data_IF_709543402899
#
_entry.id   IF_709543402899
#
_cell.length_a   1.000
_cell.length_b   1.000
_cell.length_c   1.000
_cell.angle_alpha   90.00
_cell.angle_beta   90.00
_cell.angle_gamma   90.00
#
_symmetry.space_group_name_H-M   'P 1'
#
loop_
_entity.id
_entity.type
_entity.pdbx_description
1 polymer ?
#
# COMPACT_ATOMS: atom_id res chain seq x y z
N UNK A 1 -12.16 20.51 4.78
CA UNK A 1 -11.24 19.97 3.84
C UNK A 1 -11.34 18.54 4.87
N UNK A 2 -11.18 18.56 6.00
CA UNK A 2 -11.29 17.43 6.92
C UNK A 2 -12.26 16.13 6.40
N UNK A 3 -13.12 15.98 6.39
CA UNK A 3 -14.35 15.06 5.77
C UNK A 3 -13.35 14.95 4.28
N UNK A 4 -13.25 15.55 3.53
CA UNK A 4 -12.70 15.05 2.18
C UNK A 4 -11.46 14.92 2.48
N UNK A 5 -10.69 14.85 3.31
CA UNK A 5 -9.29 13.96 3.39
C UNK A 5 -9.53 12.49 3.98
N UNK A 6 -10.61 12.48 5.02
CA UNK A 6 -10.96 11.55 5.41
C UNK A 6 -11.49 10.34 4.39
N UNK A 7 -12.37 10.44 3.27
CA UNK A 7 -13.02 10.34 2.42
C UNK A 7 -11.99 10.09 1.81
N UNK A 8 -10.57 10.29 0.81
CA UNK A 8 -9.76 10.39 0.23
C UNK A 8 -8.91 9.25 0.70
N UNK A 9 -8.38 9.60 2.48
CA UNK A 9 -7.32 8.47 3.10
C UNK A 9 -8.32 7.41 3.40
N UNK A 10 -9.63 6.71 3.14
CA UNK A 10 -10.48 5.48 3.06
C UNK A 10 -10.48 5.18 1.53
N UNK A 11 -10.59 5.65 0.72
CA UNK A 11 -10.14 4.99 -0.47
C UNK A 11 -8.82 4.51 -1.23
N UNK A 12 -7.71 5.78 -0.81
CA UNK A 12 -6.59 5.18 -0.86
C UNK A 12 -5.69 4.46 -0.07
N UNK A 13 -6.68 3.75 0.89
CA UNK A 13 -6.23 2.73 1.56
C UNK A 13 -6.86 1.25 1.68
N UNK A 14 -8.20 1.56 0.91
CA UNK A 14 -8.92 0.50 0.68
C UNK A 14 -7.95 0.02 -0.33
N UNK A 15 -7.53 0.37 -1.34
CA UNK A 15 -6.83 0.06 -2.13
C UNK A 15 -5.28 -0.95 -1.94
N UNK A 16 -4.24 0.40 -1.10
CA UNK A 16 -3.27 0.26 -1.43
C UNK A 16 -3.07 -0.56 0.77
N UNK A 17 -3.88 -0.96 1.37
CA UNK A 17 -4.25 -1.36 2.98
C UNK A 17 -3.58 -2.84 2.16
N UNK A 18 -4.13 -3.95 1.28
CA UNK A 18 -3.91 -5.05 0.78
C UNK A 18 -2.44 -5.18 0.49
N UNK A 19 -2.00 -4.28 0.28
CA UNK A 19 -0.56 -5.07 -0.76
C UNK A 19 0.66 -5.29 0.51
N UNK A 20 0.24 -5.08 1.72
CA UNK A 20 1.30 -5.49 3.11
C UNK A 20 0.73 -7.50 3.53
N UNK A 21 -0.44 -7.38 2.68
CA UNK A 21 -0.89 -8.94 2.73
C UNK A 21 -0.78 -9.99 1.68
N UNK A 22 -0.93 -9.06 0.13
CA UNK A 22 -0.62 -9.61 -1.09
C UNK A 22 0.11 -9.93 -1.11
N UNK A 23 1.38 -9.23 -0.69
CA UNK A 23 2.85 -9.34 -1.66
C UNK A 23 3.20 -10.52 -0.66
N UNK A 24 3.40 -10.83 0.22
CA UNK A 24 3.94 -11.83 0.73
C UNK A 24 3.44 -13.30 0.23
N UNK A 25 1.80 -12.88 0.53
CA UNK A 25 1.32 -13.86 -0.62
C UNK A 25 1.43 -14.41 -1.71
N UNK A 26 1.71 -13.33 -2.54
CA UNK A 26 2.30 -13.25 -3.80
C UNK A 26 2.89 -14.32 -3.98
N UNK A 27 4.40 -13.93 -2.84
CA UNK A 27 5.84 -14.21 -3.31
C UNK A 27 5.91 -15.84 -2.41
N UNK A 28 4.70 -16.28 -1.53
CA UNK A 28 4.84 -17.55 -1.20
C UNK A 28 4.46 -18.42 -2.23
N UNK A 29 2.89 -18.10 -2.40
CA UNK A 29 1.75 -18.97 -3.28
C UNK A 29 1.85 -18.78 -4.88
N UNK A 30 2.32 -17.70 -5.12
CA UNK A 30 2.63 -17.17 -6.74
C UNK A 30 3.79 -18.30 -7.18
N UNK A 31 4.79 -17.36 -6.48
CA UNK A 31 6.39 -17.96 -6.78
C UNK A 31 6.85 -18.49 -6.39
N UNK A 32 6.75 -19.37 -5.14
CA UNK A 32 7.25 -20.90 -4.38
C UNK A 32 8.02 -20.59 -3.62
N UNK A 33 8.15 -19.26 -3.47
CA UNK A 33 9.20 -18.81 -2.42
C UNK A 33 9.32 -19.12 -0.59
N UNK A 34 10.12 -20.17 -0.04
CA UNK A 34 10.21 -19.73 1.21
C UNK A 34 10.06 -18.92 1.86
N UNK A 35 9.14 -18.28 2.91
CA UNK A 35 8.49 -17.89 4.11
C UNK A 35 9.84 -16.94 4.74
N UNK A 36 10.97 -17.26 4.77
CA UNK A 36 12.14 -16.53 4.86
C UNK A 36 12.28 -15.91 4.23
N UNK A 37 12.63 -16.03 2.59
CA UNK A 37 12.77 -15.08 1.69
C UNK A 37 11.92 -14.71 1.07
N UNK A 38 10.46 -14.50 1.09
CA UNK A 38 9.77 -13.70 1.05
C UNK A 38 9.22 -12.56 2.21
N UNK A 39 9.98 -12.57 3.71
CA UNK A 39 9.86 -11.79 4.57
C UNK A 39 11.26 -11.28 4.23
N UNK A 40 12.42 -11.20 3.97
CA UNK A 40 13.51 -10.99 3.40
C UNK A 40 13.44 -9.59 2.24
N UNK A 41 12.52 -10.32 1.48
CA UNK A 41 12.10 -9.45 -0.42
C UNK A 41 10.95 -7.99 0.72
N UNK A 42 10.59 -8.48 1.40
CA UNK A 42 9.76 -7.15 2.11
C UNK A 42 11.06 -6.03 2.64
N UNK A 43 12.04 -6.29 2.64
CA UNK A 43 13.22 -5.26 3.16
C UNK A 43 13.60 -3.81 2.54
N UNK A 44 13.57 -4.38 1.24
CA UNK A 44 13.54 -3.18 0.56
C UNK A 44 12.33 -2.22 0.40
N UNK A 45 11.41 -2.46 0.64
CA UNK A 45 10.04 -1.87 0.54
C UNK A 45 10.13 -1.07 2.09
N UNK A 46 10.54 -1.66 3.10
CA UNK A 46 10.75 -1.06 4.66
C UNK A 46 12.00 0.31 4.41
N UNK A 47 12.73 -0.40 3.20
CA UNK A 47 14.08 0.85 3.52
C UNK A 47 13.75 2.04 2.36
N UNK A 48 12.85 1.50 1.40
CA UNK A 48 12.24 2.73 0.44
C UNK A 48 11.41 3.65 1.45
N UNK A 49 10.32 3.51 2.39
CA UNK A 49 9.40 3.97 2.98
C UNK A 49 10.14 4.77 3.91
N UNK A 50 11.30 4.33 4.99
CA UNK A 50 12.55 5.65 5.31
C UNK A 50 13.10 6.44 4.34
N UNK A 51 13.67 5.77 3.46
CA UNK A 51 14.54 7.34 2.97
C UNK A 51 12.95 8.12 2.10
N UNK A 52 11.81 7.73 1.85
CA UNK A 52 10.96 8.64 1.50
C UNK A 52 10.39 9.27 2.52
N UNK A 53 10.46 9.90 3.59
CA UNK A 53 10.61 10.68 5.32
C UNK A 53 11.57 11.52 4.81
N UNK A 54 12.84 11.92 4.29
CA UNK A 54 13.43 12.70 3.65
C UNK A 54 13.83 13.56 2.60
N UNK A 55 12.46 12.96 1.22
CA UNK A 55 12.48 13.40 0.45
C UNK A 55 10.92 13.63 0.15
N UNK A 56 10.22 13.13 0.84
CA UNK A 56 8.42 14.02 0.57
C UNK A 56 8.19 15.27 0.90
N UNK A 57 9.27 15.87 1.94
CA UNK A 57 8.42 17.35 1.91
C UNK A 57 9.01 18.45 0.61
N UNK A 58 10.26 17.64 0.11
CA UNK A 58 11.30 18.65 -1.03
C UNK A 58 10.11 17.83 -2.12
N UNK A 59 9.41 16.60 -2.49
CA UNK A 59 8.20 16.34 -3.87
C UNK A 59 6.99 17.87 -3.22
N UNK A 60 7.01 17.24 -2.43
CA UNK A 60 5.83 18.03 -2.03
C UNK A 60 5.68 19.88 -2.28
N UNK A 61 6.87 20.26 -1.97
CA UNK A 61 7.29 21.86 -2.31
C UNK A 61 7.43 22.02 -3.45
N UNK A 62 7.98 21.03 -4.80
CA UNK A 62 7.87 21.42 -5.87
C UNK A 62 6.70 20.93 -6.84
N UNK A 63 5.95 19.84 -6.76
CA UNK A 63 4.93 19.36 -7.23
C UNK A 63 3.10 19.70 -6.71
N UNK A 64 3.50 20.41 -5.34
CA UNK A 64 1.98 20.59 -4.38
C UNK A 64 1.43 19.54 -4.10
N UNK A 65 0.84 19.47 -3.09
CA UNK A 65 -0.17 18.37 -2.73
C UNK A 65 -1.27 17.60 -3.58
N UNK A 66 -1.70 18.35 -4.53
CA UNK A 66 -2.93 17.56 -5.35
C UNK A 66 -2.22 16.69 -6.79
N UNK A 67 -1.23 17.43 -6.82
CA UNK A 67 -0.41 16.31 -8.02
C UNK A 67 0.57 15.40 -7.77
N UNK A 68 1.05 15.48 -6.41
CA UNK A 68 1.75 14.43 -5.59
C UNK A 68 0.76 13.42 -5.21
N UNK A 69 -0.08 13.37 -4.81
CA UNK A 69 -1.24 13.06 -4.35
C UNK A 69 -1.69 11.87 -5.61
N UNK A 70 -2.08 12.76 -6.61
CA UNK A 70 -2.76 12.18 -7.75
C UNK A 70 -1.75 11.06 -8.65
N UNK A 71 -0.89 11.56 -8.87
CA UNK A 71 0.79 11.28 -9.35
C UNK A 71 1.13 9.72 -8.52
N UNK A 72 1.34 9.86 -7.65
CA UNK A 72 1.56 8.61 -6.36
C UNK A 72 0.77 7.65 -6.16
N UNK A 73 -0.76 8.36 -6.39
CA UNK A 73 -1.76 6.90 -6.74
C UNK A 73 -1.83 5.85 -7.67
N UNK A 74 -1.46 6.64 -8.76
CA UNK A 74 -1.76 6.19 -10.00
C UNK A 74 -0.11 5.56 -10.05
N UNK A 75 0.92 6.01 -9.73
CA UNK A 75 2.25 5.33 -9.62
C UNK A 75 2.04 3.72 -9.25
N UNK A 76 1.24 3.81 -8.06
CA UNK A 76 1.12 2.82 -7.18
C UNK A 76 -0.17 1.90 -8.03
N UNK A 77 -0.36 2.32 -8.31
CA UNK A 77 -1.90 1.19 -9.27
C UNK A 77 -1.06 0.67 -10.63
N UNK A 78 -0.17 1.37 -11.11
CA UNK A 78 0.64 0.96 -12.40
C UNK A 78 1.63 -0.18 -11.65
N UNK A 79 2.30 0.41 -10.43
CA UNK A 79 3.41 -0.62 -9.62
C UNK A 79 2.68 -2.25 -9.44
N UNK A 80 1.31 -2.07 -8.97
CA UNK A 80 0.93 -3.57 -8.94
C UNK A 80 0.22 -4.49 -9.81
N UNK A 81 -0.26 -3.20 -11.02
CA UNK A 81 -0.47 -3.79 -12.07
C UNK A 81 0.79 -4.46 -12.55
N UNK A 82 2.13 -4.00 -12.16
CA UNK A 82 2.94 -4.62 -12.81
C UNK A 82 3.79 -5.85 -12.95
N UNK A 83 3.03 -6.12 -11.24
CA UNK A 83 3.58 -7.32 -10.39
C UNK A 83 2.50 -8.40 -11.20
N UNK A 84 1.73 -8.26 -11.91
CA UNK A 84 0.65 -8.75 -12.51
C UNK A 84 1.06 -9.49 -13.76
N UNK A 85 1.48 -8.87 -13.72
CA UNK A 85 2.36 -9.23 -15.21
C UNK A 85 3.59 -9.95 -15.38
N UNK A 86 4.27 -9.62 -14.44
CA UNK A 86 5.80 -10.72 -14.01
C UNK A 86 5.47 -12.32 -14.14
N UNK A 87 6.10 -12.71 -14.22
CA UNK A 87 6.40 -14.54 -14.73
C UNK A 87 7.27 -14.58 -13.61
N UNK A 88 6.61 -16.39 -12.97
CA UNK A 88 7.35 -16.59 -11.60
C UNK A 88 8.73 -17.02 -12.34
N UNK A 89 9.29 -16.90 -13.62
CA UNK A 89 10.63 -17.01 -13.84
C UNK A 89 12.02 -16.04 -13.47
N UNK A 90 11.43 -14.60 -12.86
CA UNK A 90 11.91 -13.64 -12.84
C UNK A 90 13.20 -14.08 -11.99
N UNK A 91 14.21 -13.56 -11.58
CA UNK A 91 15.20 -13.73 -10.61
C UNK A 91 15.24 -12.83 -9.42
N UNK A 92 15.01 -13.13 -8.18
CA UNK A 92 14.80 -12.84 -6.96
C UNK A 92 15.04 -11.01 -6.83
N UNK A 93 16.77 -10.74 -7.47
CA UNK A 93 17.00 -9.26 -7.33
C UNK A 93 16.18 -8.38 -7.93
N UNK A 94 15.51 -9.25 -9.64
CA UNK A 94 14.92 -7.73 -10.62
C UNK A 94 13.60 -7.52 -9.76
N UNK A 95 13.11 -7.78 -8.16
CA UNK A 95 11.76 -7.48 -7.53
C UNK A 95 12.56 -6.34 -6.77
N UNK A 96 13.48 -6.67 -6.15
CA UNK A 96 14.38 -5.60 -5.22
C UNK A 96 14.12 -4.50 -5.43
N UNK A 97 14.46 -3.71 -6.58
CA UNK A 97 13.99 -2.56 -7.22
C UNK A 97 12.36 -2.04 -7.08
N UNK A 98 11.72 -2.76 -7.80
CA UNK A 98 10.08 -2.51 -7.66
C UNK A 98 9.82 -2.12 -6.43
N UNK A 99 9.83 -3.04 -5.23
CA UNK A 99 9.65 -3.34 -3.86
C UNK A 99 9.89 -1.57 -3.20
N UNK A 100 11.11 -1.77 -3.77
CA UNK A 100 11.91 0.03 -3.31
C UNK A 100 11.19 0.94 -3.40
N UNK A 101 10.99 1.31 -4.71
CA UNK A 101 10.37 2.06 -5.35
C UNK A 101 8.98 2.17 -4.53
N UNK A 102 8.22 1.07 -4.52
CA UNK A 102 6.83 0.78 -3.88
C UNK A 102 6.78 1.35 -2.33
N UNK A 103 7.65 0.93 -1.80
CA UNK A 103 7.67 1.43 -0.73
C UNK A 103 7.92 3.14 -0.51
N UNK A 104 8.62 4.09 -1.35
CA UNK A 104 8.76 4.81 -1.20
C UNK A 104 7.78 5.73 -1.86
N UNK A 105 6.70 5.15 -2.77
CA UNK A 105 5.26 5.51 -3.25
C UNK A 105 4.67 6.05 -1.94
N UNK A 106 4.52 4.49 -1.33
CA UNK A 106 3.46 4.50 -0.58
C UNK A 106 3.83 5.08 0.74
N UNK A 107 4.92 5.28 1.28
CA UNK A 107 5.57 5.97 2.10
C UNK A 107 4.97 7.74 2.13
N UNK A 108 5.31 8.14 0.83
CA UNK A 108 4.79 9.13 0.27
C UNK A 108 3.55 9.48 0.34
N UNK A 109 2.40 8.81 -0.38
CA UNK A 109 1.01 8.60 -0.45
C UNK A 109 0.81 8.95 1.11
N UNK A 110 1.12 8.50 2.08
CA UNK A 110 0.67 8.46 3.80
C UNK A 110 0.41 9.48 4.03
N UNK A 111 2.09 9.91 4.31
CA UNK A 111 2.72 11.36 4.87
C UNK A 111 1.78 12.09 4.01
N UNK A 112 1.52 12.58 3.13
CA UNK A 112 0.81 13.95 2.11
C UNK A 112 -0.80 13.24 2.18
N UNK A 113 -1.05 12.13 2.95
CA UNK A 113 -2.42 12.17 3.20
C UNK A 113 -2.72 12.67 4.54
N UNK A 114 -1.74 12.38 5.28
CA UNK A 114 -1.93 12.66 6.69
C UNK A 114 -1.84 13.91 6.64
N UNK A 115 -0.93 14.83 6.23
CA UNK A 115 -0.83 16.36 6.59
C UNK A 115 -1.68 16.73 5.88
N UNK A 116 -2.44 16.80 4.64
CA UNK A 116 -3.32 17.66 4.27
C UNK A 116 -5.02 17.17 5.14
N UNK A 117 -4.98 16.02 5.55
CA UNK A 117 -5.97 15.71 6.54
C UNK A 117 -5.87 16.33 7.71
N UNK A 118 -4.78 16.81 8.45
CA UNK A 118 -4.62 17.27 9.82
C UNK A 118 -4.56 18.46 9.63
N UNK A 119 -4.06 19.18 8.56
CA UNK A 119 -3.67 20.80 8.09
C UNK A 119 -4.86 22.02 8.16
N UNK A 120 -6.22 21.52 8.60
CA UNK A 120 -7.31 22.42 8.92
C UNK A 120 -7.86 22.07 10.55
N UNK A 121 -6.72 21.70 11.28
CA UNK A 121 -7.41 20.93 12.43
C UNK A 121 -6.26 22.17 13.28
N UNK A 122 -7.35 22.73 14.48
CA UNK A 122 -6.82 23.80 15.38
C UNK A 122 -6.09 22.62 16.96
N UNK A 123 -5.21 23.27 17.09
CA UNK A 123 -4.46 22.51 18.60
C UNK A 123 -5.42 21.87 19.53
N UNK A 124 -6.78 22.61 19.71
CA UNK A 124 -7.32 22.18 20.35
C UNK A 124 -8.25 20.91 20.44
N UNK A 125 -8.06 20.16 18.84
CA UNK A 125 -8.97 19.72 17.85
C UNK A 125 -8.03 18.82 17.58
N UNK A 126 -6.99 18.72 17.27
CA UNK A 126 -5.74 17.86 17.07
C UNK A 126 -5.57 16.87 17.38
N UNK A 127 -5.68 16.23 19.00
CA UNK A 127 -5.80 15.08 18.95
C UNK A 127 -7.00 14.02 19.13
N UNK A 128 -8.30 14.77 18.93
CA UNK A 128 -9.55 14.80 18.30
C UNK A 128 -9.75 13.62 17.00
N UNK A 129 -8.94 15.02 16.36
CA UNK A 129 -8.87 14.34 14.89
C UNK A 129 -7.95 13.45 14.47
N UNK A 130 -6.96 13.44 15.30
CA UNK A 130 -5.88 12.21 15.03
C UNK A 130 -6.00 10.83 15.16
N UNK A 131 -7.14 10.62 16.24
CA UNK A 131 -7.79 9.31 17.08
C UNK A 131 -8.74 9.54 15.99
N UNK A 132 -9.61 9.97 15.42
CA UNK A 132 -10.76 9.66 14.08
C UNK A 132 -9.97 9.43 13.27
N UNK A 133 -8.31 9.72 12.87
CA UNK A 133 -8.11 9.52 11.42
C UNK A 133 -7.32 7.86 11.96
N UNK A 134 -6.72 7.77 12.84
CA UNK A 134 -6.24 6.64 13.25
C UNK A 134 -7.06 5.31 13.07
N UNK A 135 -8.12 5.57 13.90
CA UNK A 135 -9.49 4.78 13.57
C UNK A 135 -9.77 4.19 12.09
N UNK A 136 -10.25 5.75 11.54
CA UNK A 136 -10.76 5.46 10.19
C UNK A 136 -10.07 4.88 9.28
N UNK A 137 -8.26 5.33 9.34
CA UNK A 137 -7.35 4.39 8.60
C UNK A 137 -7.75 2.64 8.86
N UNK A 138 -7.15 2.86 10.34
CA UNK A 138 -7.25 1.13 10.71
C UNK A 138 -8.33 -0.01 9.93
N UNK A 139 -9.56 0.85 10.37
CA UNK A 139 -10.76 0.18 9.73
C UNK A 139 -10.61 0.12 7.95
N UNK A 140 -9.85 0.92 7.51
CA UNK A 140 -10.00 1.14 5.50
C UNK A 140 -8.66 0.12 5.18
N UNK A 141 -8.16 -0.42 6.28
CA UNK A 141 -6.82 -1.27 6.03
C UNK A 141 -7.24 -2.73 5.96
N UNK A 142 -8.12 -2.96 6.89
CA UNK A 142 -8.91 -4.14 7.67
C UNK A 142 -10.55 -4.69 6.60
N UNK A 143 -10.96 -3.48 5.85
CA UNK A 143 -11.44 -3.82 4.69
C UNK A 143 -11.28 -4.12 3.62
N UNK A 144 -9.90 -2.82 3.35
CA UNK A 144 -9.11 -3.47 2.25
C UNK A 144 -8.61 -5.22 2.08
N UNK A 145 -8.30 -5.61 3.38
CA UNK A 145 -7.49 -6.87 3.49
C UNK A 145 -8.86 -7.74 3.03
N UNK A 146 -9.97 -7.75 3.92
CA UNK A 146 -11.54 -8.60 3.78
C UNK A 146 -11.65 -8.51 2.32
N UNK A 147 -11.65 -7.23 1.65
CA UNK A 147 -12.27 -7.03 -0.05
C UNK A 147 -11.01 -7.95 -0.42
N UNK A 148 -9.67 -7.90 -0.17
CA UNK A 148 -8.85 -8.82 -1.16
C UNK A 148 -9.11 -10.29 -1.37
N UNK A 149 -9.06 -10.84 0.17
CA UNK A 149 -8.98 -12.28 0.18
C UNK A 149 -11.03 -12.34 0.03
N UNK A 150 -11.75 -11.95 0.01
CA UNK A 150 -12.62 -12.40 -0.45
C UNK A 150 -12.79 -12.09 -2.33
N UNK A 151 -11.90 -11.26 -2.74
CA UNK A 151 -11.59 -11.42 -4.29
C UNK A 151 -10.76 -12.55 -4.95
N UNK A 152 -9.38 -12.75 -4.10
CA UNK A 152 -9.24 -14.31 -4.19
C UNK A 152 -10.07 -15.41 -3.91
N UNK A 153 -10.56 -15.77 -3.21
CA UNK A 153 -11.36 -16.88 -2.63
C UNK A 153 -12.40 -16.78 -4.23
N UNK A 154 -13.08 -15.64 -4.74
CA UNK A 154 -13.82 -15.62 -5.73
C UNK A 154 -13.32 -16.43 -7.06
N UNK A 155 -12.07 -16.01 -7.30
CA UNK A 155 -11.42 -16.66 -8.25
C UNK A 155 -10.72 -18.16 -8.20
N UNK A 156 -10.41 -18.18 -7.06
CA UNK A 156 -10.16 -19.80 -6.90
C UNK A 156 -11.59 -20.42 -6.84
N UNK A 157 -12.45 -20.03 -6.76
CA UNK A 157 -13.85 -21.18 -7.24
C UNK A 157 -14.43 -21.18 -8.57
N UNK A 158 -14.06 -19.98 -8.77
CA UNK A 158 -13.79 -19.89 -10.73
C UNK A 158 -13.11 -21.08 -11.47
N UNK A 159 -11.61 -20.91 -10.88
CA UNK A 159 -10.42 -21.95 -11.65
C UNK A 159 -11.00 -23.56 -10.71
N UNK A 160 -11.55 -24.01 -10.42
CA UNK A 160 -11.94 -25.24 -9.47
C UNK A 160 -10.67 -25.88 -9.55
N UNK A 161 -9.85 -25.27 -9.24
CA UNK A 161 -8.26 -25.69 -8.28
C UNK A 161 -8.70 -25.09 -6.73
N UNK A 162 -9.26 -26.21 -6.27
CA UNK A 162 -9.10 -26.33 -4.48
C UNK A 162 -7.76 -26.51 -4.11
N UNK A 163 -7.34 -25.79 -4.12
CA UNK A 163 -5.85 -25.26 -3.37
C UNK A 163 -5.65 -24.91 -1.65
N UNK A 164 -6.99 -25.35 -1.52
CA UNK A 164 -7.32 -24.66 -0.30
C UNK A 164 -7.69 -26.09 0.66
N UNK A 165 -7.24 -27.19 -0.24
CA UNK A 165 -7.15 -28.44 1.21
C UNK A 165 -5.73 -29.02 1.28
N UNK A 166 -4.95 -28.13 0.90
CA UNK A 166 -3.34 -28.52 1.25
C UNK A 166 -2.55 -27.47 2.34
N UNK A 167 -3.22 -26.70 3.28
CA UNK A 167 -3.14 -26.33 4.70
C UNK A 167 -3.90 -26.85 5.75
#
# INVERSE_FOLDING_TARGET
>A
TFSVGIAGNIASRLGTGCVPFLMPLMLQVGFGYPALIAGCMMAPTAMGSILAKSTVTQVLRWFGYRKTLVGVTVFIGLMIAQFSLQSASLPVWMLILPLFVLGMAMSTQFTSMNTITLADLTDENASSGNSVLAVTQQLSISLGVAVSAAVLRFYEGFDGTNTVEQF
#
